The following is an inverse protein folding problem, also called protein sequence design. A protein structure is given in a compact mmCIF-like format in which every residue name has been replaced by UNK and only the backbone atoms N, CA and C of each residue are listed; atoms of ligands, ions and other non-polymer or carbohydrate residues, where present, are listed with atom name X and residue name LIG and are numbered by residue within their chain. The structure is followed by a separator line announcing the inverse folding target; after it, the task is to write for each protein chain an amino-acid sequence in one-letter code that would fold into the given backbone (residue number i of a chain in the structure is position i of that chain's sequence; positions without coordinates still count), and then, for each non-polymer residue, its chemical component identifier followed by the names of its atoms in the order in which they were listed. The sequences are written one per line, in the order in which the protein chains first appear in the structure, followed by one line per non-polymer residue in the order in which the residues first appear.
data_IF_871695017495
#
_entry.id   IF_871695017495
#
_cell.length_a   1.000
_cell.length_b   1.000
_cell.length_c   1.000
_cell.angle_alpha   90.00
_cell.angle_beta   90.00
_cell.angle_gamma   90.00
#
_symmetry.space_group_name_H-M   'P 1'
#
loop_
_entity.id
_entity.type
_entity.pdbx_description
1 polymer ?
#
# COMPACT_ATOMS: atom_id res chain seq x y z
N UNK A 1 23.31 -1.20 -5.11
CA UNK A 1 22.37 -0.60 -6.13
C UNK A 1 22.84 1.19 -6.31
N UNK A 2 22.41 1.16 -7.30
CA UNK A 2 22.92 2.97 -7.75
C UNK A 2 21.84 3.99 -7.15
N UNK A 3 20.71 3.48 -6.71
CA UNK A 3 19.65 4.30 -5.69
C UNK A 3 20.06 3.75 -4.46
N UNK A 4 19.97 4.69 -3.26
CA UNK A 4 20.14 4.79 -1.89
C UNK A 4 18.90 5.32 -0.92
N UNK A 5 18.79 4.81 0.27
CA UNK A 5 17.75 5.45 1.01
C UNK A 5 16.51 4.83 1.06
N UNK A 6 15.31 5.41 1.26
CA UNK A 6 14.24 4.76 1.38
C UNK A 6 13.22 5.91 1.20
N UNK A 7 11.79 5.08 0.21
CA UNK A 7 10.72 5.88 -0.09
C UNK A 7 9.87 5.83 0.92
N UNK A 8 8.50 6.82 1.28
CA UNK A 8 7.65 7.13 2.05
C UNK A 8 6.44 7.03 0.92
N UNK A 9 5.26 6.52 0.96
CA UNK A 9 4.20 6.80 0.10
C UNK A 9 3.17 6.49 1.15
N UNK A 10 1.70 7.62 0.87
CA UNK A 10 0.92 6.80 1.45
C UNK A 10 -0.43 8.13 1.50
N UNK A 11 -1.33 8.30 2.22
CA UNK A 11 -2.58 8.94 2.19
C UNK A 11 -3.15 9.59 3.27
N UNK A 12 -2.89 11.23 3.23
CA UNK A 12 -3.56 11.70 4.45
C UNK A 12 -4.51 11.59 4.24
N UNK A 13 -5.93 11.69 5.17
CA UNK A 13 -7.34 11.80 5.33
C UNK A 13 -7.56 12.56 5.96
N UNK A 14 -8.08 13.59 5.99
CA UNK A 14 -9.27 14.35 6.80
C UNK A 14 -10.63 14.47 6.72
N UNK A 15 -11.52 14.31 8.11
CA UNK A 15 -12.73 14.02 7.75
C UNK A 15 -13.23 13.79 8.63
N UNK A 16 -14.99 13.41 8.91
CA UNK A 16 -15.69 13.36 10.46
C UNK A 16 -15.88 11.67 10.26
N UNK A 17 -15.53 11.53 11.96
CA UNK A 17 -15.89 10.34 12.10
C UNK A 17 -16.79 9.96 13.50
N UNK A 18 -17.77 9.73 13.69
CA UNK A 18 -18.60 9.35 15.08
C UNK A 18 -18.95 11.19 15.57
N UNK A 19 -18.95 11.96 14.20
CA UNK A 19 -19.52 13.24 14.71
C UNK A 19 -17.81 14.31 15.14
N UNK A 20 -17.20 13.82 15.18
CA UNK A 20 -16.06 14.33 15.50
C UNK A 20 -15.08 14.25 14.51
N UNK A 21 -14.16 15.38 14.25
CA UNK A 21 -13.06 15.92 13.00
C UNK A 21 -12.02 14.91 13.21
N UNK A 22 -11.82 14.17 12.20
CA UNK A 22 -10.38 13.17 12.53
C UNK A 22 -9.14 13.45 11.23
N UNK A 23 -8.29 13.44 11.66
CA UNK A 23 -7.16 13.20 10.64
C UNK A 23 -6.38 12.17 10.96
N UNK A 24 -5.58 11.17 9.89
CA UNK A 24 -5.23 9.83 9.86
C UNK A 24 -4.06 10.07 8.36
N UNK A 25 -3.06 9.50 8.80
CA UNK A 25 -2.35 9.39 7.56
C UNK A 25 -1.71 7.69 7.40
N UNK A 26 -2.58 7.26 6.54
CA UNK A 26 -2.06 5.67 6.19
C UNK A 26 -0.65 5.63 5.23
N UNK A 27 0.46 4.59 5.44
CA UNK A 27 1.66 4.72 4.46
C UNK A 27 2.37 3.71 4.61
N UNK A 28 3.19 3.31 3.57
CA UNK A 28 4.20 2.54 3.99
C UNK A 28 5.55 3.20 3.72
N UNK A 29 6.57 2.44 4.16
CA UNK A 29 8.49 3.17 3.82
C UNK A 29 8.50 1.93 3.48
N UNK A 30 9.30 1.49 2.59
CA UNK A 30 10.49 0.72 1.45
C UNK A 30 11.74 1.08 1.33
N UNK A 31 12.99 -0.14 1.86
CA UNK A 31 14.07 0.39 1.29
C UNK A 31 14.45 0.17 0.24
N UNK A 32 15.20 0.69 -0.86
CA UNK A 32 16.49 0.84 -1.86
C UNK A 32 16.97 -0.67 -1.85
N UNK A 33 17.60 -0.63 -0.67
CA UNK A 33 18.51 -1.91 -0.78
C UNK A 33 18.27 -3.02 -0.38
N UNK A 34 17.28 -3.21 0.65
CA UNK A 34 16.56 -4.14 0.82
C UNK A 34 15.80 -4.78 -0.40
N UNK A 35 14.81 -3.96 -0.85
CA UNK A 35 13.79 -4.50 -2.18
C UNK A 35 15.25 -5.10 -3.42
N UNK A 36 16.47 -4.20 -3.65
CA UNK A 36 17.67 -4.80 -4.65
C UNK A 36 18.19 -6.31 -4.13
N UNK A 37 18.15 -6.73 -2.85
CA UNK A 37 18.78 -7.57 -2.30
C UNK A 37 17.78 -8.81 -2.33
N UNK A 38 16.44 -8.83 -2.52
CA UNK A 38 15.62 -9.76 -2.24
C UNK A 38 15.23 -9.40 -4.28
N UNK A 39 14.94 -8.75 -4.56
CA UNK A 39 13.94 -8.62 -6.73
C UNK A 39 15.09 -8.22 -7.49
N UNK A 40 16.60 -7.60 -6.98
CA UNK A 40 17.55 -7.08 -8.22
C UNK A 40 16.81 -5.75 -8.24
N UNK A 41 15.56 -5.07 -7.93
CA UNK A 41 15.16 -4.23 -8.28
C UNK A 41 14.78 -2.98 -7.06
N UNK A 42 14.71 -1.84 -7.78
CA UNK A 42 14.70 -1.02 -6.46
C UNK A 42 13.23 -0.22 -6.11
N UNK A 43 13.10 0.44 -4.54
CA UNK A 43 12.41 0.02 -3.88
C UNK A 43 10.78 0.76 -5.05
N UNK A 44 11.09 1.70 -5.76
CA UNK A 44 9.69 2.07 -7.03
C UNK A 44 9.51 1.24 -7.96
N UNK A 45 9.98 0.57 -8.39
CA UNK A 45 9.56 -0.99 -9.13
C UNK A 45 9.12 -2.17 -8.27
N UNK A 46 9.72 -2.25 -6.83
CA UNK A 46 9.07 -3.33 -5.89
C UNK A 46 7.64 -2.67 -5.69
N UNK A 47 7.39 -1.44 -4.94
CA UNK A 47 5.89 -0.75 -4.81
C UNK A 47 5.00 -1.04 -5.57
N UNK A 48 5.45 -0.96 -6.84
CA UNK A 48 4.45 -1.11 -7.91
C UNK A 48 4.16 -2.81 -8.33
N UNK A 49 5.42 -3.54 -8.21
CA UNK A 49 5.31 -4.62 -8.92
C UNK A 49 4.52 -5.65 -7.45
N UNK A 50 4.57 -5.51 -6.67
CA UNK A 50 4.16 -6.29 -5.01
C UNK A 50 1.93 -6.32 -5.46
N UNK A 51 1.71 -4.77 -5.30
CA UNK A 51 0.74 -4.39 -5.58
C UNK A 51 -0.54 -5.10 -6.44
N UNK A 52 0.74 -5.03 -8.43
CA UNK A 52 0.49 -5.89 -8.87
C UNK A 52 0.17 -7.12 -8.91
N UNK A 53 1.08 -8.29 -8.51
CA UNK A 53 1.22 -9.51 -7.96
C UNK A 53 0.14 -9.53 -7.06
N UNK A 54 -0.36 -8.63 -5.89
CA UNK A 54 -1.51 -8.85 -5.13
C UNK A 54 -2.91 -8.94 -5.97
N UNK A 55 -3.08 -8.21 -6.09
CA UNK A 55 -4.46 -8.09 -7.19
C UNK A 55 -4.58 -9.07 -8.18
N UNK A 56 -3.51 -9.81 -8.87
CA UNK A 56 -3.60 -10.86 -9.46
C UNK A 56 -3.69 -12.03 -8.78
N UNK A 57 -3.23 -12.16 -7.52
CA UNK A 57 -3.36 -13.24 -6.64
C UNK A 57 -4.65 -13.18 -6.67
N UNK A 58 -5.67 -11.87 -5.76
CA UNK A 58 -6.84 -11.74 -5.62
C UNK A 58 -7.80 -11.75 -6.75
N UNK A 59 -7.52 -11.95 -7.82
CA UNK A 59 -8.56 -11.95 -9.28
C UNK A 59 -8.42 -13.28 -9.42
N UNK A 60 -7.38 -14.40 -9.48
CA UNK A 60 -6.98 -16.08 -9.17
C UNK A 60 -7.44 -16.64 -8.41
N UNK A 61 -7.49 -16.49 -7.03
CA UNK A 61 -8.00 -17.36 -6.25
C UNK A 61 -10.04 -17.01 -5.92
N UNK A 62 -10.29 -15.86 -6.48
CA UNK A 62 -11.77 -15.79 -7.08
C UNK A 62 -12.19 -14.68 -5.44
N UNK A 63 -11.36 -14.12 -4.69
CA UNK A 63 -12.06 -13.33 -4.03
C UNK A 63 -12.11 -11.73 -4.88
N UNK A 64 -11.30 -11.02 -5.66
CA UNK A 64 -11.90 -10.04 -6.53
C UNK A 64 -12.14 -10.79 -7.71
N UNK A 65 -13.43 -11.37 -7.88
CA UNK A 65 -13.82 -12.14 -9.43
C UNK A 65 -15.50 -11.32 -9.09
N UNK A 66 -15.45 -10.41 -9.74
CA UNK A 66 -16.26 -9.71 -10.98
C UNK A 66 -16.74 -10.16 -11.96
N UNK A 67 -18.01 -9.61 -12.69
CA UNK A 67 -18.09 -9.40 -14.24
C UNK A 67 -18.15 -7.96 -14.45
N UNK A 68 -16.82 -7.34 -14.96
CA UNK A 68 -16.72 -5.88 -15.31
C UNK A 68 -15.64 -5.32 -15.39
N UNK A 69 -15.68 -4.56 -15.32
CA UNK A 69 -14.13 -3.52 -15.32
C UNK A 69 -14.05 -2.54 -14.43
N UNK A 70 -13.18 -2.59 -13.23
CA UNK A 70 -13.77 -1.62 -11.14
C UNK A 70 -12.03 -1.35 -11.51
N UNK A 71 -12.13 -0.42 -10.57
CA UNK A 71 -11.14 0.43 -9.93
C UNK A 71 -10.84 -0.30 -8.92
N UNK A 72 -9.94 0.09 -7.85
CA UNK A 72 -9.45 -1.05 -6.78
C UNK A 72 -10.25 -0.40 -5.52
N UNK A 73 -10.89 0.31 -5.71
CA UNK A 73 -11.78 1.30 -3.95
C UNK A 73 -12.93 1.06 -4.82
N UNK A 74 -13.52 0.19 -5.67
CA UNK A 74 -14.86 -0.55 -6.39
C UNK A 74 -14.70 -1.76 -5.26
N UNK A 75 -13.48 -2.47 -5.21
CA UNK A 75 -13.31 -3.91 -4.35
C UNK A 75 -13.06 -3.98 -2.51
N UNK A 76 -13.34 -4.94 -2.30
CA UNK A 76 -13.26 -4.87 -0.59
C UNK A 76 -11.59 -5.05 -0.66
N UNK A 77 -10.90 -4.04 0.42
CA UNK A 77 -9.51 -3.76 0.19
C UNK A 77 -8.98 -4.94 1.47
N UNK A 78 -9.53 -5.10 2.35
CA UNK A 78 -9.24 -6.12 3.25
C UNK A 78 -8.28 -6.93 2.81
N UNK A 79 -8.57 -7.90 2.10
CA UNK A 79 -7.97 -9.09 1.80
C UNK A 79 -5.98 -8.64 1.10
N UNK A 80 -6.55 -7.49 0.42
CA UNK A 80 -5.21 -6.63 -0.44
C UNK A 80 -4.29 -6.18 0.55
N UNK A 81 -4.98 -5.39 1.58
CA UNK A 81 -4.32 -4.82 2.42
C UNK A 81 -3.71 -5.78 3.46
N UNK A 82 -4.05 -7.18 3.54
CA UNK A 82 -3.36 -8.08 4.43
C UNK A 82 -2.43 -8.54 3.80
N UNK A 83 -2.44 -8.90 2.23
CA UNK A 83 -1.34 -9.46 1.81
C UNK A 83 -0.48 -8.32 1.19
N UNK A 84 -0.32 -7.06 1.91
CA UNK A 84 0.63 -6.15 2.11
C UNK A 84 1.31 -6.54 2.45
N UNK A 85 1.05 -6.90 3.79
CA UNK A 85 1.68 -6.70 4.74
C UNK A 85 2.73 -8.19 5.19
N UNK A 86 1.82 -9.24 4.47
CA UNK A 86 2.50 -10.59 3.90
C UNK A 86 3.91 -10.52 2.92
N UNK A 87 3.66 -9.60 2.03
CA UNK A 87 4.43 -9.65 0.77
C UNK A 87 5.28 -8.37 0.44
N UNK A 88 5.55 -8.08 2.37
CA UNK A 88 6.87 -7.03 1.72
C UNK A 88 6.63 -5.43 1.72
N UNK A 89 5.54 -4.69 2.00
CA UNK A 89 4.86 -3.69 1.82
C UNK A 89 3.82 -3.64 2.69
N UNK A 90 4.57 -3.87 4.08
CA UNK A 90 3.83 -3.40 5.62
C UNK A 90 3.56 -2.24 5.51
N UNK A 91 2.15 -2.01 6.21
CA UNK A 91 1.44 -0.68 6.08
C UNK A 91 1.10 -0.07 7.77
N UNK A 92 0.98 1.10 8.09
CA UNK A 92 0.58 1.85 9.27
C UNK A 92 -0.42 2.92 9.02
N UNK A 93 -1.01 2.84 10.49
CA UNK A 93 -2.17 4.22 10.47
C UNK A 93 -1.74 5.03 11.38
N UNK A 94 -1.39 6.66 11.53
CA UNK A 94 -0.93 7.12 12.35
C UNK A 94 -2.10 8.05 12.58
N UNK A 95 -2.97 7.81 13.38
CA UNK A 95 -3.62 8.94 14.01
C UNK A 95 -3.15 10.31 14.76
N UNK A 96 -3.59 11.13 13.94
CA UNK A 96 -3.54 12.33 14.51
C UNK A 96 -2.15 12.96 14.02
N UNK A 97 -1.59 12.68 12.42
CA UNK A 97 -0.25 12.84 12.29
C UNK A 97 0.04 14.58 12.26
N UNK A 98 1.35 14.45 12.40
CA UNK A 98 2.06 16.05 12.46
C UNK A 98 1.91 16.44 10.88
N UNK A 99 1.38 17.44 10.30
CA UNK A 99 1.36 17.92 9.30
C UNK A 99 2.35 18.79 8.75
N UNK A 100 2.84 18.73 7.79
CA UNK A 100 4.27 18.97 7.00
C UNK A 100 3.81 20.55 6.65
N UNK A 101 3.70 21.67 7.07
CA UNK A 101 3.65 23.40 6.68
C UNK A 101 4.85 23.29 5.47
#
# INVERSE_FOLDING_TARGET
PRTVGKTNIGCIFTGVKDGVEKTIYIYNVCDHQECYAEVGSQAISYTTGVPAMIGTKLVMNGTWKQAGVYNLEELDPDPFMEALNEYGLPWVVVENPQMVD
#
